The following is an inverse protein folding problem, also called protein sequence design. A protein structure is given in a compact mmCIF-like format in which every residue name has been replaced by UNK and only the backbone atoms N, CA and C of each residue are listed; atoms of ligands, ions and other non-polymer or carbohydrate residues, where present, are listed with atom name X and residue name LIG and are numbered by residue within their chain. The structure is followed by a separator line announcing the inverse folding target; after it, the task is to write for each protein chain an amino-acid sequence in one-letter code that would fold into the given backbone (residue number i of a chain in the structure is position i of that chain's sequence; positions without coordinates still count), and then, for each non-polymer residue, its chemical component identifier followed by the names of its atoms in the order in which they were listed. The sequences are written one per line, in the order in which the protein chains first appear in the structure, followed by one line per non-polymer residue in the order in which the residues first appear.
data_IF_609736088848
#
_entry.id   IF_609736088848
#
_cell.length_a   1.000
_cell.length_b   1.000
_cell.length_c   1.000
_cell.angle_alpha   90.00
_cell.angle_beta   90.00
_cell.angle_gamma   90.00
#
_symmetry.space_group_name_H-M   'P 1'
#
loop_
_entity.id
_entity.type
_entity.pdbx_description
1 polymer ?
#
# COMPACT_ATOMS: atom_id res chain seq x y z
N UNK A 1 60.35 18.02 30.90
CA UNK A 1 60.94 17.33 31.64
C UNK A 1 60.63 16.08 31.49
N UNK A 2 61.27 15.41 30.82
CA UNK A 2 62.76 14.41 30.94
C UNK A 2 62.56 13.13 31.21
N UNK A 3 63.15 12.15 30.44
CA UNK A 3 64.05 10.67 30.81
C UNK A 3 62.79 9.53 31.13
N UNK A 4 62.94 8.75 31.14
CA UNK A 4 64.32 7.68 30.69
C UNK A 4 63.78 6.27 29.68
N UNK A 5 64.52 5.89 28.92
CA UNK A 5 64.13 4.52 28.34
C UNK A 5 65.19 3.55 29.27
N UNK A 6 64.76 2.20 29.40
CA UNK A 6 65.16 1.05 29.30
C UNK A 6 64.84 -0.16 28.40
N UNK A 7 66.31 -0.20 27.70
CA UNK A 7 66.09 -1.55 26.74
C UNK A 7 66.78 -2.68 27.88
N UNK A 8 66.10 -3.98 27.56
CA UNK A 8 66.97 -5.28 28.03
C UNK A 8 67.03 -6.16 26.79
N UNK A 9 68.13 -6.45 26.42
CA UNK A 9 67.87 -7.56 24.98
C UNK A 9 68.40 -8.70 25.87
N UNK A 10 67.63 -10.02 25.29
CA UNK A 10 68.44 -11.40 26.39
C UNK A 10 67.80 -12.33 24.70
N UNK A 11 68.89 -12.57 23.88
CA UNK A 11 69.17 -13.80 23.28
C UNK A 11 69.35 -14.84 23.77
N UNK A 12 68.18 -15.80 23.34
CA UNK A 12 68.87 -17.44 23.65
C UNK A 12 68.31 -18.12 22.43
N UNK A 13 69.30 -19.20 21.65
CA UNK A 13 69.00 -20.03 20.86
C UNK A 13 68.80 -21.16 21.43
N UNK A 14 67.82 -21.78 20.37
CA UNK A 14 67.16 -23.01 20.32
C UNK A 14 66.78 -23.69 19.01
N UNK A 15 66.98 -24.87 18.55
CA UNK A 15 66.87 -25.30 17.19
C UNK A 15 65.99 -25.91 16.86
N UNK A 16 65.75 -26.56 15.53
CA UNK A 16 64.20 -26.92 14.84
C UNK A 16 63.70 -27.84 14.91
N UNK A 17 62.83 -28.89 15.87
CA UNK A 17 61.97 -30.04 15.51
C UNK A 17 60.74 -29.67 14.14
N UNK A 18 61.47 -30.63 12.84
CA UNK A 18 59.91 -30.32 12.00
C UNK A 18 59.27 -31.52 12.45
N UNK A 19 57.81 -31.27 12.70
CA UNK A 19 56.83 -32.38 12.58
C UNK A 19 55.75 -31.64 11.96
N UNK A 20 55.70 -32.60 10.55
CA UNK A 20 54.99 -32.32 9.57
C UNK A 20 53.54 -32.63 9.72
N UNK A 21 52.46 -31.64 10.69
CA UNK A 21 51.32 -32.16 11.01
C UNK A 21 50.29 -32.22 9.24
N UNK A 22 50.24 -33.27 9.04
CA UNK A 22 48.73 -33.30 7.82
C UNK A 22 47.65 -32.95 8.44
N UNK A 23 47.11 -31.51 8.10
CA UNK A 23 46.30 -30.70 8.37
C UNK A 23 45.27 -31.65 6.85
N UNK A 24 44.05 -32.19 7.33
CA UNK A 24 43.36 -32.68 6.15
C UNK A 24 42.40 -32.01 6.91
N UNK A 25 42.60 -30.80 5.84
CA UNK A 25 41.08 -29.76 5.01
C UNK A 25 39.71 -30.43 4.91
N UNK A 26 39.46 -30.62 5.48
CA UNK A 26 37.57 -31.22 5.07
C UNK A 26 36.49 -29.99 5.03
N UNK A 27 36.56 -30.00 3.65
CA UNK A 27 35.81 -28.53 2.99
C UNK A 27 34.52 -29.23 3.47
N UNK A 28 34.15 -28.25 4.19
CA UNK A 28 32.41 -27.90 4.34
C UNK A 28 31.94 -27.09 3.69
N UNK A 29 31.47 -27.80 2.13
CA UNK A 29 30.66 -27.11 1.15
C UNK A 29 29.52 -26.41 2.51
N UNK A 30 29.30 -25.26 2.43
CA UNK A 30 28.67 -25.02 3.08
C UNK A 30 27.53 -24.36 2.25
N UNK A 31 26.07 -25.55 1.80
CA UNK A 31 24.76 -24.73 1.55
C UNK A 31 24.57 -23.58 1.85
N UNK A 32 25.11 -22.74 0.92
CA UNK A 32 24.27 -21.47 0.81
C UNK A 32 22.65 -21.46 0.92
N UNK A 33 22.43 -20.96 1.96
CA UNK A 33 20.60 -21.10 2.05
C UNK A 33 20.04 -20.07 0.53
N UNK A 34 19.50 -21.23 -0.39
CA UNK A 34 18.69 -20.63 -1.19
C UNK A 34 17.05 -19.73 -0.89
N UNK A 35 17.38 -18.46 -0.78
CA UNK A 35 16.23 -17.85 -0.28
C UNK A 35 15.39 -17.71 -1.83
N UNK A 36 14.55 -18.89 -1.76
CA UNK A 36 13.43 -19.26 -2.84
C UNK A 36 12.77 -17.37 -2.91
N UNK A 37 13.23 -16.83 -3.86
CA UNK A 37 12.51 -15.38 -4.57
C UNK A 37 10.94 -15.90 -4.26
N UNK A 38 10.26 -15.10 -3.37
CA UNK A 38 8.65 -15.49 -3.45
C UNK A 38 8.14 -15.15 -4.83
N UNK A 39 7.70 -15.81 -5.21
CA UNK A 39 6.72 -15.90 -6.49
C UNK A 39 5.85 -14.68 -6.64
N UNK A 40 6.05 -13.61 -7.53
CA UNK A 40 5.22 -13.07 -7.95
C UNK A 40 4.15 -13.03 -8.44
N UNK A 41 3.60 -14.46 -9.00
CA UNK A 41 2.71 -14.83 -10.07
C UNK A 41 1.78 -15.23 -9.19
N UNK A 42 0.18 -15.04 -9.12
CA UNK A 42 -0.86 -14.66 -8.37
C UNK A 42 -1.64 -15.88 -9.33
N UNK A 43 -1.44 -16.73 -9.92
CA UNK A 43 -2.41 -17.24 -10.58
C UNK A 43 -2.82 -18.08 -9.71
N UNK A 44 -2.51 -19.37 -8.92
CA UNK A 44 -2.52 -20.31 -7.94
C UNK A 44 -3.69 -19.66 -7.30
N UNK A 45 -3.30 -18.31 -7.06
CA UNK A 45 -4.56 -18.00 -5.57
C UNK A 45 -5.76 -17.10 -6.21
N UNK A 46 -5.66 -16.45 -6.96
CA UNK A 46 -7.00 -16.25 -8.28
C UNK A 46 -7.80 -17.30 -8.62
N UNK A 47 -7.05 -18.54 -8.93
CA UNK A 47 -7.81 -19.43 -9.48
C UNK A 47 -8.80 -20.15 -7.85
N UNK A 48 -8.05 -20.13 -6.70
CA UNK A 48 -8.92 -20.35 -5.27
C UNK A 48 -9.73 -19.85 -5.09
N UNK A 49 -9.48 -17.94 -5.59
CA UNK A 49 -10.51 -17.08 -4.98
C UNK A 49 -11.40 -16.87 -5.92
N UNK A 50 -11.92 -17.06 -7.07
CA UNK A 50 -12.65 -16.84 -8.45
C UNK A 50 -13.95 -18.06 -8.04
N UNK A 51 -14.48 -18.80 -7.22
CA UNK A 51 -15.71 -19.40 -7.07
C UNK A 51 -16.51 -18.05 -5.51
N UNK A 52 -15.50 -17.99 -5.13
CA UNK A 52 -15.78 -17.08 -4.05
C UNK A 52 -16.26 -15.34 -4.67
N UNK A 53 -15.74 -15.23 -5.90
CA UNK A 53 -16.04 -13.57 -6.19
C UNK A 53 -17.16 -13.82 -7.37
N UNK A 54 -17.44 -15.01 -8.23
CA UNK A 54 -18.44 -15.49 -8.54
C UNK A 54 -19.91 -15.31 -7.47
N UNK A 55 -19.59 -15.82 -6.30
CA UNK A 55 -20.77 -16.11 -5.27
C UNK A 55 -21.11 -14.23 -4.94
N UNK A 56 -19.90 -13.66 -5.29
CA UNK A 56 -19.57 -12.50 -4.56
C UNK A 56 -20.50 -11.62 -5.99
N UNK A 57 -21.02 -12.00 -6.97
CA UNK A 57 -21.55 -11.35 -8.15
C UNK A 57 -20.46 -10.99 -9.37
N UNK A 58 -18.92 -10.85 -8.85
CA UNK A 58 -18.33 -10.90 -10.23
C UNK A 58 -18.37 -11.96 -11.20
N UNK A 59 -18.70 -11.20 -12.52
CA UNK A 59 -18.74 -11.91 -13.89
C UNK A 59 -17.37 -12.74 -13.85
N UNK A 60 -17.44 -13.74 -14.75
CA UNK A 60 -16.18 -14.45 -15.35
C UNK A 60 -15.77 -13.70 -16.50
N UNK A 61 -15.83 -12.87 -17.06
CA UNK A 61 -15.38 -11.99 -18.12
C UNK A 61 -14.64 -11.19 -17.51
N UNK A 62 -15.21 -10.02 -16.21
CA UNK A 62 -14.47 -9.13 -15.55
C UNK A 62 -13.35 -10.12 -14.46
N UNK A 63 -13.53 -10.82 -14.55
CA UNK A 63 -12.45 -11.73 -13.60
C UNK A 63 -11.23 -12.11 -14.45
N UNK A 64 -11.50 -12.83 -15.85
CA UNK A 64 -10.95 -13.39 -16.88
C UNK A 64 -9.79 -11.58 -17.25
N UNK A 65 -10.80 -10.69 -17.46
CA UNK A 65 -10.32 -9.33 -18.24
C UNK A 65 -9.52 -9.01 -17.02
N UNK A 66 -9.63 -8.50 -15.83
CA UNK A 66 -8.31 -8.26 -14.97
C UNK A 66 -7.90 -9.11 -13.83
N UNK A 67 -7.92 -10.35 -13.74
CA UNK A 67 -6.73 -11.26 -13.14
C UNK A 67 -6.00 -12.02 -13.70
N UNK A 68 -6.02 -12.14 -15.31
CA UNK A 68 -5.07 -12.99 -16.01
C UNK A 68 -4.21 -11.90 -15.85
N UNK A 69 -2.57 -12.89 -15.37
CA UNK A 69 -1.44 -12.44 -15.25
C UNK A 69 -0.81 -11.81 -14.63
N UNK A 70 -1.79 -11.87 -13.38
CA UNK A 70 -1.93 -10.40 -12.04
C UNK A 70 -0.80 -10.81 -11.11
N UNK A 71 -0.06 -9.74 -11.01
CA UNK A 71 1.12 -10.00 -10.66
C UNK A 71 1.39 -9.21 -8.87
N UNK A 72 1.55 -9.66 -8.07
CA UNK A 72 1.92 -9.43 -6.96
C UNK A 72 2.90 -8.37 -6.57
N UNK A 73 2.51 -6.94 -6.00
CA UNK A 73 3.23 -5.96 -5.75
C UNK A 73 3.52 -6.35 -4.22
N UNK A 74 4.73 -6.70 -3.65
CA UNK A 74 5.18 -6.47 -2.10
C UNK A 74 5.46 -5.53 -1.12
N UNK A 75 5.77 -4.07 -2.62
CA UNK A 75 5.36 -3.11 -1.65
C UNK A 75 4.52 -2.76 -0.53
N UNK A 76 3.17 -3.24 -1.02
CA UNK A 76 1.82 -3.44 -0.54
C UNK A 76 1.84 -4.00 0.93
N UNK A 77 2.44 -4.72 1.08
CA UNK A 77 2.89 -5.81 1.96
C UNK A 77 3.89 -5.49 3.31
N UNK A 78 4.65 -4.54 2.49
CA UNK A 78 6.19 -3.95 3.99
C UNK A 78 4.95 -2.63 4.42
N UNK A 79 4.11 -2.27 3.88
CA UNK A 79 3.41 -1.16 4.03
C UNK A 79 2.43 -1.41 4.95
N UNK A 80 1.41 -2.76 4.74
CA UNK A 80 1.03 -3.19 5.66
C UNK A 80 1.15 -3.57 6.98
N UNK A 81 2.40 -3.74 7.06
CA UNK A 81 3.54 -4.09 8.53
C UNK A 81 4.09 -2.60 9.04
N UNK A 82 4.02 -1.54 8.45
CA UNK A 82 4.47 -0.68 8.62
C UNK A 82 3.37 0.79 8.76
N UNK A 83 2.89 1.35 9.71
CA UNK A 83 1.65 2.22 9.79
C UNK A 83 2.47 3.69 10.41
N UNK A 84 2.97 4.33 10.03
CA UNK A 84 3.94 5.16 10.55
C UNK A 84 2.78 6.42 11.27
N UNK A 85 1.66 6.58 11.29
CA UNK A 85 0.07 7.13 11.77
C UNK A 85 0.16 6.73 13.02
N UNK A 86 0.17 5.62 13.73
CA UNK A 86 0.31 5.28 14.59
C UNK A 86 1.57 5.86 15.85
N UNK A 87 2.66 6.00 14.94
CA UNK A 87 3.59 6.65 15.72
C UNK A 87 4.48 8.20 16.08
N UNK A 88 3.59 9.11 14.78
CA UNK A 88 3.59 10.40 14.64
C UNK A 88 2.56 10.84 15.80
N UNK A 89 3.17 11.97 16.37
CA UNK A 89 2.60 12.83 17.20
C UNK A 89 1.25 13.34 16.51
N UNK A 90 0.34 13.12 17.30
CA UNK A 90 -0.82 13.76 16.93
C UNK A 90 -0.39 15.31 16.42
N UNK A 91 0.05 16.10 17.25
CA UNK A 91 -0.03 17.85 16.32
C UNK A 91 0.91 17.49 15.40
N UNK A 92 2.45 16.67 15.08
CA UNK A 92 2.92 16.61 13.62
C UNK A 92 2.21 16.35 12.61
N UNK A 93 0.94 14.95 13.05
CA UNK A 93 -0.01 14.81 12.40
C UNK A 93 -0.69 15.60 11.66
N UNK A 94 -1.63 16.39 12.32
CA UNK A 94 -2.09 17.82 11.81
C UNK A 94 -1.51 18.78 11.48
N UNK A 95 -0.27 18.84 11.78
CA UNK A 95 0.56 19.98 11.35
C UNK A 95 0.68 19.50 9.74
N UNK A 96 0.58 18.53 9.30
CA UNK A 96 1.08 17.67 7.65
C UNK A 96 -0.34 17.89 7.36
N UNK A 97 -1.32 17.87 7.86
CA UNK A 97 -2.65 17.93 7.21
C UNK A 97 -3.46 19.04 6.94
N UNK A 98 -3.06 19.88 7.89
CA UNK A 98 -3.78 21.24 7.84
C UNK A 98 -2.82 22.44 7.90
N UNK A 99 -2.21 22.86 6.73
CA UNK A 99 -1.95 24.26 6.51
C UNK A 99 -1.88 25.14 6.15
N UNK A 100 -1.85 26.24 5.92
CA UNK A 100 -2.45 27.58 5.20
C UNK A 100 -2.29 28.08 4.09
N UNK A 101 -1.91 26.86 3.16
CA UNK A 101 -2.43 26.71 1.29
C UNK A 101 -3.90 25.98 2.00
N UNK A 102 -3.54 24.25 2.20
CA UNK A 102 -4.74 23.96 2.18
C UNK A 102 -5.75 24.41 2.51
N UNK A 103 -6.11 25.29 3.56
CA UNK A 103 -7.01 25.82 4.14
C UNK A 103 -7.13 27.39 2.74
N UNK A 104 -6.42 27.62 2.55
CA UNK A 104 -6.98 28.77 0.85
C UNK A 104 -7.70 28.49 0.35
N UNK A 105 -6.90 27.06 -0.28
CA UNK A 105 -7.46 26.19 -1.40
C UNK A 105 -9.02 25.68 -0.85
N UNK A 106 -9.27 25.31 0.17
CA UNK A 106 -10.47 25.07 1.05
C UNK A 106 -11.92 26.27 0.77
N UNK A 107 -11.27 27.35 1.06
CA UNK A 107 -12.24 28.40 0.90
C UNK A 107 -12.82 29.16 -0.56
N UNK A 108 -11.29 28.45 -1.20
CA UNK A 108 -12.00 28.51 -2.75
C UNK A 108 -12.83 27.77 -3.35
N UNK A 109 -12.51 26.23 -3.05
CA UNK A 109 -13.48 25.10 -3.34
C UNK A 109 -14.82 25.54 -2.97
N UNK A 110 -14.84 26.11 -1.59
CA UNK A 110 -16.36 26.01 -1.10
C UNK A 110 -17.06 26.97 -2.08
N UNK A 111 -16.17 28.41 -2.69
CA UNK A 111 -16.75 29.10 -3.53
C UNK A 111 -16.84 28.84 -4.81
N UNK A 112 -16.46 27.58 -5.64
CA UNK A 112 -16.52 27.07 -6.24
C UNK A 112 -17.20 26.15 -6.90
N UNK A 113 -17.68 25.64 -5.88
CA UNK A 113 -18.88 24.03 -5.87
C UNK A 113 -19.61 24.95 -5.04
N UNK A 114 -20.30 25.96 -4.78
CA UNK A 114 -21.18 26.19 -3.78
C UNK A 114 -22.47 25.71 -4.44
N UNK A 115 -23.09 25.83 -5.27
CA UNK A 115 -24.20 24.58 -5.88
C UNK A 115 -24.34 23.56 -5.58
N UNK A 116 -23.36 23.00 -5.91
CA UNK A 116 -22.97 21.53 -5.64
C UNK A 116 -23.27 20.87 -3.77
N UNK A 117 -22.50 22.12 -2.91
CA UNK A 117 -22.66 21.98 -1.65
C UNK A 117 -23.32 22.34 -1.18
N UNK A 118 -24.38 23.51 -1.45
CA UNK A 118 -25.72 23.51 -0.90
C UNK A 118 -26.74 22.34 -1.36
N UNK A 119 -26.88 21.77 -2.31
CA UNK A 119 -27.29 20.76 -2.77
C UNK A 119 -27.44 19.05 -1.48
N UNK A 120 -26.03 19.22 -1.43
CA UNK A 120 -25.47 18.20 -0.98
C UNK A 120 -26.02 18.40 0.92
N UNK A 121 -25.66 19.45 1.30
CA UNK A 121 -25.87 20.08 2.40
C UNK A 121 -27.73 19.73 2.79
N UNK A 122 -28.21 20.88 1.85
CA UNK A 122 -29.89 20.16 2.10
C UNK A 122 -30.18 18.79 1.82
N UNK A 123 -29.55 17.67 1.31
CA UNK A 123 -29.82 16.35 0.85
C UNK A 123 -29.28 15.74 2.11
N UNK A 124 -28.48 15.63 2.79
CA UNK A 124 -27.93 14.85 3.72
C UNK A 124 -27.33 15.69 4.78
N UNK A 125 -27.90 17.10 5.25
CA UNK A 125 -27.87 17.38 6.19
C UNK A 125 -26.02 17.39 7.12
N UNK A 126 -25.07 17.61 5.89
CA UNK A 126 -24.01 17.63 6.05
C UNK A 126 -23.28 19.33 5.52
N UNK A 127 -22.61 19.92 6.17
CA UNK A 127 -22.33 20.91 6.18
C UNK A 127 -21.02 21.38 5.21
N UNK A 128 -20.97 22.52 4.36
CA UNK A 128 -20.48 22.31 3.17
C UNK A 128 -19.16 22.28 3.14
N UNK A 129 -18.42 23.01 4.48
CA UNK A 129 -17.04 23.19 5.30
C UNK A 129 -16.80 21.98 5.51
N UNK A 130 -17.10 20.90 6.41
CA UNK A 130 -16.75 20.01 6.47
C UNK A 130 -16.80 18.52 4.99
N UNK A 131 -17.45 19.06 4.04
CA UNK A 131 -16.78 18.51 2.72
C UNK A 131 -16.21 18.51 2.01
N UNK A 132 -15.91 19.87 2.66
CA UNK A 132 -14.88 20.68 1.79
C UNK A 132 -13.56 19.94 2.42
N UNK A 133 -13.53 20.23 3.98
CA UNK A 133 -12.25 19.81 4.81
C UNK A 133 -12.24 18.03 4.56
N UNK A 134 -12.79 17.47 4.43
CA UNK A 134 -12.66 15.80 4.51
C UNK A 134 -12.18 15.91 2.91
N UNK A 135 -12.56 16.50 1.50
CA UNK A 135 -12.04 16.14 0.41
C UNK A 135 -10.35 16.96 0.34
N UNK A 136 -10.51 18.03 1.19
CA UNK A 136 -8.76 19.14 1.61
C UNK A 136 -8.09 17.37 2.06
N UNK A 137 -8.11 16.97 3.13
CA UNK A 137 -7.63 16.00 4.08
C UNK A 137 -7.22 14.58 3.14
N UNK A 138 -8.57 14.06 2.59
CA UNK A 138 -8.52 12.87 2.24
C UNK A 138 -7.57 12.82 0.75
N UNK A 139 -7.32 13.55 -0.02
CA UNK A 139 -6.68 13.70 -1.61
C UNK A 139 -6.33 15.03 -1.88
N UNK A 140 -6.30 16.12 -1.18
CA UNK A 140 -5.85 17.26 -1.41
C UNK A 140 -6.66 18.18 -2.62
N UNK A 141 -7.86 17.76 -2.55
CA UNK A 141 -8.46 18.47 -3.43
C UNK A 141 -8.78 17.41 -5.14
N UNK A 142 -8.35 16.82 -4.68
CA UNK A 142 -8.42 15.58 -6.16
C UNK A 142 -6.97 15.47 -6.98
N UNK A 143 -5.93 16.13 -5.70
CA UNK A 143 -4.67 16.51 -6.86
C UNK A 143 -3.83 15.25 -6.39
N UNK A 144 -4.24 14.27 -5.89
CA UNK A 144 -3.30 12.83 -5.15
C UNK A 144 -4.40 12.13 -4.31
N UNK A 145 -4.35 10.82 -5.71
CA UNK A 145 -5.30 9.47 -5.22
C UNK A 145 -4.28 8.62 -5.02
N UNK A 146 -3.07 8.38 -4.50
CA UNK A 146 -2.38 7.58 -4.45
C UNK A 146 -1.90 6.97 -6.25
N UNK A 147 -0.76 6.34 -5.69
CA UNK A 147 -0.33 6.04 -7.03
C UNK A 147 -0.31 4.08 -7.35
N UNK A 148 -0.34 3.23 -6.79
CA UNK A 148 -1.16 1.70 -6.69
C UNK A 148 -2.58 1.55 -7.60
N UNK A 149 -1.86 0.81 -8.49
CA UNK A 149 -3.18 -0.20 -9.13
C UNK A 149 -3.94 -0.70 -8.09
N UNK A 150 -5.45 -0.41 -8.18
CA UNK A 150 -6.14 -1.19 -7.35
C UNK A 150 -6.39 -2.52 -7.22
N UNK A 151 -6.67 -3.18 -8.42
CA UNK A 151 -6.54 -4.42 -8.63
C UNK A 151 -5.29 -5.26 -8.51
N UNK A 152 -4.12 -4.81 -8.56
CA UNK A 152 -2.80 -5.35 -8.22
C UNK A 152 -2.90 -5.17 -6.61
N UNK A 153 -2.86 -3.88 -6.53
CA UNK A 153 -2.93 -4.16 -4.74
C UNK A 153 -3.39 -4.70 -3.70
N UNK A 154 -4.70 -4.73 -4.13
CA UNK A 154 -5.50 -5.54 -3.34
C UNK A 154 -5.86 -6.91 -3.70
N UNK A 155 -5.12 -7.48 -4.83
CA UNK A 155 -5.00 -8.96 -5.50
C UNK A 155 -4.06 -9.53 -4.72
N UNK A 156 -2.77 -8.45 -4.41
CA UNK A 156 -1.81 -8.85 -3.38
C UNK A 156 -1.86 -8.96 -2.04
N UNK A 157 -2.47 -8.25 -1.32
CA UNK A 157 -3.15 -8.09 -0.15
C UNK A 157 -4.03 -9.52 0.20
N UNK A 158 -5.20 -9.54 -0.94
CA UNK A 158 -6.09 -10.87 -0.53
C UNK A 158 -5.37 -12.12 -0.63
N UNK A 159 -3.83 -12.26 -0.89
CA UNK A 159 -2.99 -13.67 -1.43
C UNK A 159 -2.19 -13.79 -0.49
N UNK A 160 -1.38 -12.35 0.32
CA UNK A 160 -0.31 -12.24 0.94
C UNK A 160 -1.04 -11.44 1.76
N UNK A 161 0.38 -11.65 3.29
CA UNK A 161 0.36 -10.74 4.28
C UNK A 161 -1.18 -10.96 5.11
N UNK A 162 -1.54 -10.03 6.02
CA UNK A 162 -2.39 -10.34 7.33
C UNK A 162 -3.92 -9.87 6.49
N UNK A 163 -4.95 -9.94 7.25
CA UNK A 163 -6.25 -9.57 6.81
C UNK A 163 -6.84 -9.80 5.69
N UNK A 164 -6.43 -10.87 5.17
CA UNK A 164 -6.51 -11.07 3.51
C UNK A 164 -8.16 -11.34 3.56
N UNK A 165 -9.21 -11.64 4.39
CA UNK A 165 -10.21 -12.55 3.85
C UNK A 165 -11.28 -10.80 4.18
N UNK A 166 -10.64 -9.66 4.82
CA UNK A 166 -11.11 -8.37 4.74
C UNK A 166 -10.79 -7.39 3.25
N UNK A 167 -9.40 -7.97 2.44
CA UNK A 167 -8.88 -7.46 1.24
C UNK A 167 -9.32 -8.44 0.35
N UNK A 168 -9.93 -9.54 0.66
CA UNK A 168 -10.47 -10.26 -0.26
C UNK A 168 -12.04 -9.66 -0.58
N UNK A 169 -13.12 -9.61 0.17
CA UNK A 169 -14.07 -8.27 0.25
C UNK A 169 -13.66 -7.29 -0.73
N UNK A 170 -12.84 -6.16 -0.51
CA UNK A 170 -12.93 -5.21 -1.43
C UNK A 170 -11.59 -5.18 -2.50
N UNK A 171 -11.23 -6.51 -2.54
CA UNK A 171 -10.87 -7.06 -4.25
C UNK A 171 -12.42 -6.98 -4.99
N UNK A 172 -12.73 -7.96 -4.27
CA UNK A 172 -14.34 -8.11 -5.18
C UNK A 172 -15.03 -7.37 -5.34
N UNK A 173 -15.09 -6.37 -4.71
CA UNK A 173 -15.93 -4.91 -4.77
C UNK A 173 -15.42 -3.80 -5.54
N UNK A 174 -13.69 -3.99 -5.33
CA UNK A 174 -13.47 -3.18 -6.85
C UNK A 174 -13.39 -3.82 -8.33
N UNK A 175 -13.47 -5.33 -8.38
CA UNK A 175 -13.77 -5.65 -9.80
C UNK A 175 -15.54 -5.17 -10.13
N UNK A 176 -15.69 -5.77 -9.35
CA UNK A 176 -17.80 -4.66 -9.30
C UNK A 176 -17.94 -3.55 -9.79
N UNK A 177 -16.71 -2.56 -9.39
CA UNK A 177 -16.96 -1.06 -9.97
C UNK A 177 -16.65 -0.97 -11.10
N UNK A 178 -15.37 -2.30 -11.23
CA UNK A 178 -15.34 -1.94 -12.83
C UNK A 178 -16.32 -2.65 -13.80
N UNK A 179 -16.71 -3.97 -13.36
CA UNK A 179 -17.66 -4.34 -13.63
C UNK A 179 -19.17 -2.98 -14.48
N UNK A 180 -19.32 -2.42 -13.29
CA UNK A 180 -20.19 -1.56 -13.29
C UNK A 180 -19.92 -0.49 -14.79
N UNK A 181 -18.80 -0.45 -14.51
CA UNK A 181 -18.21 0.52 -15.74
C UNK A 181 -17.99 2.12 -14.73
N UNK A 182 -18.12 2.52 -13.45
CA UNK A 182 -17.77 3.68 -12.60
C UNK A 182 -16.41 3.97 -12.82
N UNK A 183 -15.47 3.52 -13.17
CA UNK A 183 -14.21 4.01 -13.45
C UNK A 183 -13.26 3.05 -14.68
N UNK A 184 -12.77 3.62 -15.24
CA UNK A 184 -11.34 2.79 -16.40
C UNK A 184 -10.72 2.21 -16.07
N UNK A 185 -10.18 1.21 -16.19
CA UNK A 185 -9.00 0.49 -15.30
C UNK A 185 -7.82 0.93 -15.17
N UNK A 186 -7.47 2.07 -16.43
CA UNK A 186 -6.21 2.70 -16.50
C UNK A 186 -6.41 3.81 -15.64
N UNK A 187 -7.36 4.49 -15.10
CA UNK A 187 -7.60 5.00 -13.62
C UNK A 187 -8.14 4.60 -12.70
N UNK A 188 -8.23 3.47 -12.03
CA UNK A 188 -8.67 2.94 -11.28
C UNK A 188 -7.27 2.66 -10.25
N UNK A 189 -6.58 4.08 -9.81
CA UNK A 189 -5.61 3.76 -9.19
C UNK A 189 -5.74 3.84 -7.23
N UNK A 190 -5.14 4.09 -6.22
CA UNK A 190 -5.33 4.55 -4.94
C UNK A 190 -4.31 4.20 -4.61
N UNK A 191 -4.68 4.48 -3.40
CA UNK A 191 -3.22 4.02 -1.90
C UNK A 191 -3.30 2.40 -1.77
N UNK A 192 -2.53 2.02 -1.31
CA UNK A 192 -1.31 0.64 -1.35
C UNK A 192 -2.88 0.26 -0.23
N UNK A 193 -3.70 0.17 0.10
CA UNK A 193 -4.50 -0.48 0.80
C UNK A 193 -5.75 -0.48 0.10
N UNK A 194 -5.79 0.70 -0.92
CA UNK A 194 -6.94 -0.21 -1.66
C UNK A 194 -8.46 1.28 -1.64
N UNK A 195 -7.89 2.18 -0.57
CA UNK A 195 -8.93 3.49 -0.71
C UNK A 195 -7.85 4.52 -2.11
N UNK A 196 -9.51 5.05 -2.71
CA UNK A 196 -9.55 5.65 -4.14
C UNK A 196 -10.45 6.84 -4.01
N UNK A 197 -9.91 8.00 -5.06
CA UNK A 197 -10.90 9.02 -5.75
C UNK A 197 -10.66 9.82 -4.79
N UNK A 198 -11.82 10.93 -4.93
CA UNK A 198 -11.60 12.15 -3.95
C UNK A 198 -11.48 12.12 -2.23
N UNK A 199 -12.34 11.08 -2.00
CA UNK A 199 -12.48 10.74 -0.54
C UNK A 199 -12.00 9.68 -0.24
N UNK A 200 -11.02 9.14 -0.67
CA UNK A 200 -10.14 7.81 -0.08
C UNK A 200 -11.46 6.29 0.42
N UNK A 201 -12.33 6.40 -0.53
CA UNK A 201 -13.15 5.16 -0.21
C UNK A 201 -12.33 4.00 -0.65
N UNK A 202 -12.43 2.90 0.72
CA UNK A 202 -12.30 1.52 0.08
C UNK A 202 -13.94 1.43 -0.63
N UNK A 203 -13.46 0.50 -1.67
CA UNK A 203 -13.97 -0.30 -2.46
C UNK A 203 -15.57 -0.72 -1.83
N UNK A 204 -15.38 -1.20 -1.18
CA UNK A 204 -16.99 -1.96 -0.30
C UNK A 204 -17.60 -0.50 0.09
N UNK A 205 -16.82 0.40 0.52
CA UNK A 205 -17.61 1.57 1.09
C UNK A 205 -18.04 2.55 -0.06
N UNK A 206 -17.60 2.55 -1.46
CA UNK A 206 -17.57 3.14 -2.61
C UNK A 206 -19.05 2.51 -2.84
N UNK A 207 -19.00 1.70 -3.18
CA UNK A 207 -20.58 0.53 -3.30
C UNK A 207 -22.06 0.80 -2.54
N UNK A 208 -21.57 0.99 -1.27
CA UNK A 208 -22.54 1.03 -0.61
C UNK A 208 -23.27 2.61 -0.55
N UNK A 209 -21.97 3.84 -0.75
CA UNK A 209 -22.44 5.61 -0.50
C UNK A 209 -22.33 6.25 -1.60
N UNK A 210 -21.30 5.58 -2.33
CA UNK A 210 -21.33 6.83 -3.79
C UNK A 210 -22.81 6.69 -4.57
N UNK A 211 -22.61 7.98 -5.22
CA UNK A 211 -23.83 8.62 -5.26
C UNK A 211 -23.80 9.20 -7.23
N UNK A 212 -24.58 8.06 -8.07
CA UNK A 212 -25.06 9.40 -9.10
C UNK A 212 -25.27 11.53 -8.83
N UNK A 213 -24.56 11.78 -8.73
CA UNK A 213 -24.99 12.88 -8.59
C UNK A 213 -25.31 13.90 -9.58
N UNK A 214 -24.37 13.96 -10.35
CA UNK A 214 -25.05 14.81 -11.57
C UNK A 214 -25.78 13.98 -13.03
N UNK A 215 -26.36 12.82 -12.56
CA UNK A 215 -27.19 11.47 -13.71
C UNK A 215 -26.60 11.26 -14.75
N UNK A 216 -25.26 10.99 -14.77
CA UNK A 216 -24.35 10.98 -16.35
C UNK A 216 -24.40 8.71 -16.03
N UNK A 217 -25.38 8.76 -15.12
CA UNK A 217 -24.89 6.61 -14.75
C UNK A 217 -23.57 6.68 -14.48
N UNK A 218 -22.67 7.13 -13.72
CA UNK A 218 -21.58 7.06 -12.84
C UNK A 218 -22.16 7.60 -11.32
N UNK A 219 -20.96 6.62 -10.64
CA UNK A 219 -21.16 7.07 -9.16
C UNK A 219 -19.45 7.77 -8.91
#
# INVERSE_FOLDING_TARGET
MSFVTHTLRFATHLKPWATASLVLALGTLGAAPTVLAQSTDLSACMAELRPAARNGKVSDATWARHTAGLQADFSVIEKLNFQPEFRTAIWDYMSALVDEERVADGKARLTEHRQALERAEQRFGVDAATVVAVWGVESNFGQTFGKYPLVQALGTLSCHGRRQSYFRGEFFSALRILQAGHIAPERFVGSWAGAFGHTQFMPSTFERLAVDFDGDGRA
#
